data_IF_663507396520
#
_entry.id   IF_663507396520
#
_cell.length_a   1.000
_cell.length_b   1.000
_cell.length_c   1.000
_cell.angle_alpha   90.00
_cell.angle_beta   90.00
_cell.angle_gamma   90.00
#
_symmetry.space_group_name_H-M   'P 1'
#
loop_
_entity.id
_entity.type
_entity.pdbx_description
1 polymer ?
#
# COMPACT_ATOMS: atom_id res chain seq x y z
N UNK A 1 28.44 -18.89 -31.30
CA UNK A 1 29.09 -18.34 -29.93
C UNK A 1 27.69 -16.95 -29.55
N UNK A 2 27.93 -17.01 -28.33
CA UNK A 2 26.57 -16.10 -27.84
C UNK A 2 27.67 -15.11 -27.09
N UNK A 3 27.21 -13.41 -27.36
CA UNK A 3 28.05 -12.57 -27.39
C UNK A 3 27.82 -12.13 -26.22
N UNK A 4 29.17 -12.08 -26.06
CA UNK A 4 29.39 -12.44 -24.16
C UNK A 4 29.76 -10.50 -23.44
N UNK A 5 29.20 -9.74 -23.66
CA UNK A 5 29.09 -8.25 -23.16
C UNK A 5 28.07 -8.04 -23.26
N UNK A 6 27.17 -8.75 -22.83
CA UNK A 6 25.68 -8.39 -21.92
C UNK A 6 25.85 -8.31 -20.39
N UNK A 7 25.41 -7.57 -19.81
CA UNK A 7 25.37 -7.30 -18.52
C UNK A 7 24.06 -8.14 -17.97
N UNK A 8 24.04 -9.31 -16.97
CA UNK A 8 23.09 -10.16 -16.69
C UNK A 8 22.40 -9.46 -15.91
N UNK A 9 21.12 -9.59 -16.38
CA UNK A 9 20.11 -8.71 -15.55
C UNK A 9 19.17 -9.48 -14.65
N UNK A 10 18.89 -9.20 -13.27
CA UNK A 10 17.96 -10.16 -12.39
C UNK A 10 16.82 -9.35 -11.85
N UNK A 11 15.75 -9.25 -12.30
CA UNK A 11 14.92 -8.59 -12.25
C UNK A 11 13.64 -9.27 -10.67
N UNK A 12 13.81 -8.81 -9.52
CA UNK A 12 13.06 -9.59 -8.15
C UNK A 12 11.66 -8.85 -8.41
N UNK A 13 10.73 -9.43 -9.09
CA UNK A 13 9.82 -8.75 -9.05
C UNK A 13 8.92 -10.49 -8.64
N UNK A 14 7.39 -9.44 -8.55
CA UNK A 14 6.26 -11.10 -7.71
C UNK A 14 5.41 -10.69 -9.24
N UNK A 15 5.36 -9.93 -9.98
CA UNK A 15 4.29 -10.15 -11.22
C UNK A 15 4.29 -11.36 -11.79
N UNK A 16 5.41 -11.31 -12.28
CA UNK A 16 5.20 -13.07 -13.20
C UNK A 16 5.31 -13.62 -12.06
N UNK A 17 5.59 -13.95 -11.46
CA UNK A 17 6.01 -15.12 -10.14
C UNK A 17 4.54 -15.47 -9.41
N UNK A 18 4.70 -14.43 -8.64
CA UNK A 18 3.72 -14.60 -7.27
C UNK A 18 2.88 -13.62 -7.78
N UNK A 19 1.69 -12.95 -8.50
CA UNK A 19 1.40 -11.65 -8.31
C UNK A 19 0.13 -11.88 -7.39
N UNK A 20 -0.05 -10.20 -7.21
CA UNK A 20 -0.78 -10.06 -5.88
C UNK A 20 -1.85 -9.14 -6.59
N UNK A 21 -3.39 -9.15 -6.72
CA UNK A 21 -4.07 -7.75 -6.95
C UNK A 21 -4.73 -7.17 -6.35
N UNK A 22 -4.81 -5.93 -6.95
CA UNK A 22 -5.41 -4.50 -6.03
C UNK A 22 -6.17 -4.83 -5.02
N UNK A 23 -7.23 -5.37 -5.57
CA UNK A 23 -8.34 -6.31 -4.37
C UNK A 23 -7.59 -6.97 -3.15
N UNK A 24 -6.81 -7.96 -3.41
CA UNK A 24 -6.53 -8.67 -2.19
C UNK A 24 -5.23 -7.78 -1.78
N UNK A 25 -4.30 -6.82 -2.16
CA UNK A 25 -3.87 -5.77 -1.26
C UNK A 25 -4.39 -5.04 -0.62
N UNK A 26 -5.53 -4.51 -1.27
CA UNK A 26 -6.74 -4.00 -0.10
C UNK A 26 -7.35 -4.47 1.12
N UNK A 27 -8.11 -5.91 0.88
CA UNK A 27 -8.59 -6.08 1.84
C UNK A 27 -7.42 -6.50 2.84
N UNK A 28 -6.10 -7.06 2.55
CA UNK A 28 -5.04 -7.69 3.29
C UNK A 28 -4.53 -6.40 3.96
N UNK A 29 -4.24 -4.64 3.37
CA UNK A 29 -4.00 -3.57 3.61
C UNK A 29 -5.16 -3.54 4.86
N UNK A 30 -6.70 -3.33 4.46
CA UNK A 30 -7.85 -2.94 5.71
C UNK A 30 -7.43 -3.71 7.12
N UNK A 31 -7.71 -5.18 6.74
CA UNK A 31 -7.34 -6.22 7.85
C UNK A 31 -6.39 -5.63 8.46
N UNK A 32 -5.30 -5.50 8.47
CA UNK A 32 -4.47 -5.50 9.16
C UNK A 32 -3.96 -3.60 9.71
N UNK A 33 -4.77 -2.69 8.72
CA UNK A 33 -4.71 -1.57 9.35
C UNK A 33 -5.64 -1.51 10.80
N UNK A 34 -7.29 -2.39 10.54
CA UNK A 34 -7.69 -2.55 11.85
C UNK A 34 -7.43 -3.47 13.02
N UNK A 35 -6.60 -3.91 12.49
CA UNK A 35 -5.83 -4.71 13.99
C UNK A 35 -4.68 -3.72 14.26
N UNK A 36 -4.10 -3.18 13.65
CA UNK A 36 -2.66 -2.49 14.33
C UNK A 36 -3.26 -0.76 13.72
N UNK A 37 -3.86 0.34 14.17
CA UNK A 37 -4.31 1.33 14.27
C UNK A 37 -3.71 2.23 14.61
N UNK A 38 -3.75 3.39 13.95
CA UNK A 38 -2.34 4.58 14.25
C UNK A 38 -3.09 5.37 15.46
N UNK A 39 -2.26 5.90 16.42
CA UNK A 39 -2.52 6.79 17.67
C UNK A 39 -3.86 7.67 16.96
N UNK A 40 -3.64 7.85 15.35
CA UNK A 40 -4.08 9.39 15.13
C UNK A 40 -5.90 8.52 14.13
N UNK A 41 -6.14 7.58 14.31
CA UNK A 41 -7.04 6.94 13.43
C UNK A 41 -7.99 8.07 14.58
N UNK A 42 -9.14 8.15 14.08
CA UNK A 42 -10.49 8.82 13.92
C UNK A 42 -11.55 8.65 13.19
N UNK A 43 -11.47 7.21 12.37
CA UNK A 43 -12.36 6.70 11.38
C UNK A 43 -12.11 5.84 11.61
N UNK A 44 -13.10 4.61 10.77
CA UNK A 44 -12.79 3.21 10.78
C UNK A 44 -11.65 3.19 9.21
N UNK A 45 -10.62 2.84 9.04
CA UNK A 45 -9.96 2.76 7.88
C UNK A 45 -10.56 1.66 6.92
N UNK A 46 -10.71 2.88 5.73
CA UNK A 46 -11.50 2.09 4.51
C UNK A 46 -10.96 2.61 3.74
N UNK A 47 -10.77 1.49 2.21
CA UNK A 47 -10.25 1.74 0.90
C UNK A 47 -10.71 0.95 -0.12
N UNK A 48 -11.27 1.58 -1.28
CA UNK A 48 -11.77 0.78 -1.89
C UNK A 48 -11.31 1.39 -3.40
N UNK A 49 -10.81 0.24 -4.60
CA UNK A 49 -10.60 0.09 -6.18
C UNK A 49 -11.20 0.07 -7.54
N UNK A 50 -11.11 1.09 -8.06
CA UNK A 50 -12.36 1.29 -8.56
C UNK A 50 -11.92 1.56 -10.34
N UNK A 51 -12.32 0.34 -10.86
CA UNK A 51 -12.13 0.11 -12.56
C UNK A 51 -12.86 1.39 -13.42
N UNK A 52 -14.33 1.82 -13.03
CA UNK A 52 -14.85 3.20 -13.75
C UNK A 52 -14.19 4.36 -13.35
N UNK A 53 -13.58 5.17 -14.04
CA UNK A 53 -13.04 6.80 -13.91
C UNK A 53 -14.28 7.06 -13.43
N UNK A 54 -15.24 7.01 -13.96
CA UNK A 54 -16.63 8.41 -13.71
C UNK A 54 -17.07 8.15 -12.29
N UNK A 55 -17.35 6.88 -11.95
CA UNK A 55 -17.68 6.71 -10.86
C UNK A 55 -17.06 7.07 -9.77
N UNK A 56 -15.39 6.60 -9.56
CA UNK A 56 -14.46 7.14 -9.27
C UNK A 56 -14.56 8.84 -9.11
N UNK A 57 -14.22 9.21 -10.02
CA UNK A 57 -14.67 10.83 -10.06
C UNK A 57 -16.11 11.10 -9.25
N UNK A 58 -17.20 10.94 -9.21
CA UNK A 58 -18.17 10.70 -8.35
C UNK A 58 -18.09 11.14 -6.98
N UNK A 59 -17.11 9.80 -6.59
CA UNK A 59 -16.91 9.04 -5.19
C UNK A 59 -16.02 10.27 -4.93
N UNK A 60 -15.06 10.40 -5.14
CA UNK A 60 -13.79 11.30 -4.96
C UNK A 60 -14.97 12.76 -4.26
N UNK A 61 -15.50 13.09 -5.24
CA UNK A 61 -15.96 14.38 -5.39
C UNK A 61 -17.34 14.14 -4.16
N UNK A 62 -17.54 13.50 -3.83
CA UNK A 62 -18.96 13.16 -2.65
C UNK A 62 -18.41 12.87 -1.35
N UNK A 63 -17.35 12.04 -1.50
CA UNK A 63 -16.68 11.09 -0.13
C UNK A 63 -15.36 12.00 0.44
N UNK A 64 -15.06 12.90 -0.35
CA UNK A 64 -13.56 13.56 0.05
C UNK A 64 -13.77 15.24 -0.13
N UNK A 65 -13.70 15.67 -1.08
CA UNK A 65 -14.44 16.59 -1.48
C UNK A 65 -15.41 18.00 -0.36
N UNK A 66 -16.69 16.82 -0.93
CA UNK A 66 -17.74 17.39 0.03
C UNK A 66 -17.80 17.83 1.33
N UNK A 67 -17.50 16.64 1.79
CA UNK A 67 -17.47 16.44 3.61
C UNK A 67 -15.84 17.29 3.81
N UNK A 68 -15.34 17.58 3.18
CA UNK A 68 -13.63 18.72 3.74
C UNK A 68 -13.89 19.98 3.42
N UNK A 69 -15.10 20.27 2.24
CA UNK A 69 -15.65 21.77 2.20
C UNK A 69 -16.71 22.01 3.20
N UNK A 70 -17.39 20.83 4.16
CA UNK A 70 -18.61 21.20 4.94
C UNK A 70 -17.99 21.35 6.43
N UNK A 71 -16.78 20.43 7.03
CA UNK A 71 -15.59 20.72 7.74
C UNK A 71 -14.89 22.02 7.61
N UNK A 72 -14.42 22.83 6.60
CA UNK A 72 -13.92 24.10 6.84
C UNK A 72 -14.70 25.15 6.79
N UNK A 73 -16.25 24.80 6.28
CA UNK A 73 -16.81 25.93 6.55
C UNK A 73 -17.28 26.09 7.99
N UNK A 74 -17.44 24.68 8.62
CA UNK A 74 -18.21 25.04 10.57
C UNK A 74 -16.58 25.56 10.70
N UNK A 75 -15.47 25.00 10.61
CA UNK A 75 -14.30 25.65 11.29
C UNK A 75 -14.73 27.07 10.92
N UNK A 76 -14.84 27.81 9.74
CA UNK A 76 -14.78 29.25 9.42
C UNK A 76 -15.91 29.90 9.90
N UNK A 77 -16.63 29.28 10.13
CA UNK A 77 -18.34 29.88 11.49
C UNK A 77 -17.59 30.03 12.54
N UNK A 78 -17.15 29.11 13.17
CA UNK A 78 -16.44 28.96 14.70
C UNK A 78 -14.76 29.80 14.66
N UNK A 79 -14.55 30.76 14.06
CA UNK A 79 -13.25 31.48 13.80
C UNK A 79 -12.16 30.81 13.87
N UNK A 80 -12.51 29.51 13.47
CA UNK A 80 -11.09 28.58 13.19
C UNK A 80 -10.74 28.41 11.35
N UNK A 81 -9.26 28.24 11.37
CA UNK A 81 -8.31 27.76 10.58
C UNK A 81 -9.01 26.91 9.57
N UNK A 82 -9.50 26.80 8.38
CA UNK A 82 -9.56 25.78 7.57
C UNK A 82 -8.85 25.18 7.17
N UNK A 83 -9.23 23.62 7.18
CA UNK A 83 -7.18 22.90 6.65
C UNK A 83 -8.10 21.68 5.52
N UNK A 84 -9.14 21.33 5.66
CA UNK A 84 -9.22 19.64 5.48
C UNK A 84 -9.56 20.26 3.48
N UNK A 85 -9.63 20.96 3.22
CA UNK A 85 -9.64 21.22 1.53
C UNK A 85 -8.12 21.17 1.40
N UNK A 86 -7.18 21.49 2.48
CA UNK A 86 -5.86 21.68 1.74
C UNK A 86 -5.58 20.42 1.68
N UNK A 87 -5.81 19.46 2.79
CA UNK A 87 -5.00 18.00 2.60
C UNK A 87 -5.95 17.18 1.80
N UNK A 88 -7.06 17.38 1.47
CA UNK A 88 -7.82 16.48 0.65
C UNK A 88 -7.22 16.46 -0.79
N UNK A 89 -6.62 18.19 -1.13
CA UNK A 89 -5.93 18.39 -2.68
C UNK A 89 -4.75 18.05 -2.65
N UNK A 90 -3.86 18.04 -1.76
CA UNK A 90 -2.07 17.50 -1.23
C UNK A 90 -2.73 15.67 -1.53
N UNK A 91 -3.56 15.07 -0.60
CA UNK A 91 -4.36 13.49 -1.44
C UNK A 91 -4.23 13.88 -2.36
N UNK A 92 -5.37 14.17 -3.29
CA UNK A 92 -5.09 14.10 -4.36
C UNK A 92 -4.05 14.42 -5.77
N UNK A 93 -3.71 15.48 -5.20
CA UNK A 93 -2.13 15.45 -5.82
C UNK A 93 -1.22 14.27 -5.84
N UNK A 94 -1.49 13.93 -4.75
CA UNK A 94 -0.59 12.35 -4.55
C UNK A 94 -1.01 11.31 -5.32
N UNK A 95 -2.21 10.68 -5.18
CA UNK A 95 -2.83 10.11 -6.20
C UNK A 95 -2.49 10.03 -7.35
N UNK A 96 -2.78 11.52 -8.00
CA UNK A 96 -2.82 11.72 -9.47
C UNK A 96 -1.03 11.65 -9.95
N UNK A 97 -0.10 11.66 -9.07
CA UNK A 97 1.54 11.23 -9.25
C UNK A 97 1.73 10.18 -9.68
N UNK A 98 0.77 8.81 -8.82
CA UNK A 98 0.86 7.29 -9.07
C UNK A 98 -0.32 6.56 -9.84
N UNK A 99 -0.85 7.73 -10.69
CA UNK A 99 -1.85 7.30 -11.43
C UNK A 99 -1.54 6.06 -12.81
N UNK A 100 -0.68 6.99 -13.23
CA UNK A 100 -0.14 5.90 -14.09
C UNK A 100 0.47 4.70 -14.00
N UNK A 101 1.57 4.21 -13.06
CA UNK A 101 2.03 3.30 -12.07
C UNK A 101 0.92 2.52 -11.55
N UNK A 102 -0.15 3.02 -11.33
CA UNK A 102 -0.93 2.01 -10.69
C UNK A 102 -2.01 1.35 -11.92
N UNK A 103 -2.17 2.18 -12.62
CA UNK A 103 -3.46 1.73 -13.74
C UNK A 103 -2.74 0.88 -14.63
N UNK A 104 -1.35 1.15 -15.12
CA UNK A 104 -0.60 0.20 -16.05
C UNK A 104 -0.67 -1.15 -15.51
N UNK A 105 -0.61 -2.03 -15.90
CA UNK A 105 0.41 -3.50 -16.23
C UNK A 105 1.66 -3.39 -16.42
N UNK A 106 2.26 -4.15 -15.90
CA UNK A 106 3.88 -4.10 -16.02
C UNK A 106 4.62 -5.37 -16.03
N UNK A 107 4.82 -5.75 -17.45
CA UNK A 107 5.30 -7.01 -17.14
C UNK A 107 6.78 -7.26 -17.04
N UNK A 108 7.67 -7.73 -16.05
CA UNK A 108 8.71 -8.14 -15.94
C UNK A 108 9.13 -9.13 -16.38
N UNK A 109 10.58 -9.24 -17.20
CA UNK A 109 10.92 -10.84 -17.49
C UNK A 109 11.74 -11.39 -16.26
N UNK A 110 11.24 -12.07 -15.95
CA UNK A 110 11.95 -12.84 -14.62
C UNK A 110 13.28 -14.48 -14.83
N UNK A 111 13.00 -14.87 -15.94
CA UNK A 111 13.84 -16.11 -16.62
C UNK A 111 15.11 -16.46 -16.03
N UNK A 112 16.53 -15.01 -15.71
CA UNK A 112 17.51 -14.73 -15.01
C UNK A 112 17.25 -15.56 -13.61
N UNK A 113 16.15 -14.93 -12.95
CA UNK A 113 15.67 -14.77 -11.60
C UNK A 113 15.17 -16.30 -11.44
N UNK A 114 14.65 -16.68 -12.19
CA UNK A 114 14.17 -18.04 -11.94
C UNK A 114 15.29 -19.37 -11.91
N UNK A 115 16.12 -18.93 -13.30
CA UNK A 115 17.09 -19.77 -13.17
C UNK A 115 18.32 -19.96 -11.41
N UNK A 116 18.66 -18.54 -11.16
CA UNK A 116 19.22 -18.18 -10.64
C UNK A 116 18.40 -19.23 -8.87
N UNK A 117 17.06 -19.29 -8.78
CA UNK A 117 16.32 -20.22 -7.72
C UNK A 117 16.86 -21.47 -7.97
N UNK A 118 16.73 -22.17 -8.92
CA UNK A 118 16.69 -23.12 -9.38
C UNK A 118 18.14 -23.77 -9.14
N UNK A 119 19.78 -22.68 -9.62
CA UNK A 119 20.61 -23.06 -9.13
C UNK A 119 20.68 -22.94 -7.59
N UNK A 120 20.26 -22.01 -7.12
CA UNK A 120 20.98 -22.01 -5.36
C UNK A 120 19.95 -23.44 -5.02
N UNK A 121 18.99 -23.88 -4.97
CA UNK A 121 17.87 -24.54 -4.58
C UNK A 121 18.38 -26.28 -4.79
N UNK A 122 19.25 -26.45 -5.92
CA UNK A 122 20.31 -27.54 -6.32
C UNK A 122 21.61 -27.65 -5.58
N UNK A 123 21.98 -26.30 -5.02
CA UNK A 123 23.29 -26.17 -4.16
C UNK A 123 23.07 -26.86 -2.83
N UNK A 124 22.24 -26.70 -2.25
CA UNK A 124 21.60 -27.14 -0.89
C UNK A 124 22.01 -25.76 -0.13
N UNK A 125 22.64 -24.68 -0.59
CA UNK A 125 22.86 -23.55 0.29
C UNK A 125 21.60 -22.57 0.29
N UNK A 126 20.02 -22.93 -0.16
CA UNK A 126 18.85 -22.19 0.03
C UNK A 126 18.30 -21.60 0.78
N UNK A 127 18.68 -22.40 2.38
CA UNK A 127 18.51 -22.52 3.35
C UNK A 127 19.13 -21.16 4.73
N UNK A 128 20.19 -20.84 4.05
CA UNK A 128 20.76 -19.09 4.28
C UNK A 128 20.43 -17.65 3.50
N UNK A 129 19.90 -18.03 2.35
CA UNK A 129 18.84 -16.98 1.38
C UNK A 129 18.02 -17.24 1.06
N UNK A 130 16.68 -16.84 1.46
CA UNK A 130 15.11 -17.44 0.65
C UNK A 130 15.10 -16.29 -0.62
N UNK A 131 15.70 -16.55 -1.75
CA UNK A 131 15.94 -15.87 -2.78
C UNK A 131 14.05 -15.78 -3.37
N UNK A 132 13.47 -17.27 -3.58
CA UNK A 132 12.12 -16.96 -4.25
C UNK A 132 10.98 -16.43 -3.54
N UNK A 133 10.42 -15.79 -4.81
CA UNK A 133 9.48 -14.17 -4.14
C UNK A 133 8.09 -15.62 -3.86
N UNK A 134 8.35 -16.86 -4.09
CA UNK A 134 6.55 -17.58 -4.45
C UNK A 134 6.64 -18.05 -3.00
N UNK A 135 7.67 -18.04 -2.56
CA UNK A 135 7.54 -18.46 -1.00
C UNK A 135 7.17 -17.38 0.15
N UNK A 136 6.77 -16.07 -0.66
CA UNK A 136 6.38 -15.17 0.38
C UNK A 136 4.83 -15.02 0.38
N UNK A 137 4.56 -15.18 2.14
CA UNK A 137 3.31 -15.00 2.02
C UNK A 137 2.54 -13.38 2.34
N UNK A 138 1.59 -13.19 1.43
CA UNK A 138 1.04 -12.06 1.81
C UNK A 138 0.45 -11.51 2.41
N UNK A 139 -0.09 -12.20 3.31
CA UNK A 139 -0.92 -11.68 4.32
C UNK A 139 0.38 -11.01 5.49
N UNK A 140 1.43 -12.56 5.98
CA UNK A 140 2.28 -11.96 6.89
C UNK A 140 3.39 -10.75 6.11
N UNK A 141 3.35 -10.66 4.85
CA UNK A 141 4.20 -9.40 4.41
C UNK A 141 3.31 -8.15 4.51
N UNK A 142 2.68 -7.74 4.31
CA UNK A 142 1.27 -6.79 4.70
C UNK A 142 0.94 -6.62 5.91
N UNK A 143 0.97 -8.07 6.85
CA UNK A 143 1.09 -7.36 8.08
C UNK A 143 2.31 -6.55 9.23
N UNK A 144 3.31 -7.48 8.23
CA UNK A 144 4.91 -6.75 9.04
C UNK A 144 4.70 -5.12 8.07
N UNK A 145 4.26 -4.85 6.73
CA UNK A 145 4.41 -3.72 6.57
C UNK A 145 3.53 -2.70 6.91
N UNK A 146 2.26 -2.85 7.93
CA UNK A 146 1.53 -2.23 8.29
C UNK A 146 2.00 -1.94 9.56
N UNK A 147 2.80 -2.90 10.49
CA UNK A 147 3.74 -2.66 11.77
C UNK A 147 4.74 -1.55 11.68
N UNK A 148 5.24 -1.85 10.05
CA UNK A 148 6.76 -0.87 9.80
C UNK A 148 5.98 0.62 9.47
N UNK A 149 4.56 0.72 9.02
CA UNK A 149 4.67 2.18 8.69
C UNK A 149 4.08 2.90 10.13
N UNK A 150 3.57 2.10 10.87
CA UNK A 150 3.31 2.53 12.12
C UNK A 150 4.40 2.55 13.26
N UNK A 151 5.48 1.67 13.09
CA UNK A 151 6.42 2.02 13.75
C UNK A 151 7.54 3.06 12.95
N UNK A 152 7.54 3.57 12.17
CA UNK A 152 8.79 4.01 11.52
C UNK A 152 8.02 5.29 10.61
N UNK A 153 7.19 5.40 10.01
CA UNK A 153 6.78 6.27 9.56
C UNK A 153 5.73 7.41 10.59
N UNK A 154 5.13 6.64 10.98
CA UNK A 154 4.28 7.51 11.92
C UNK A 154 4.83 7.46 13.29
N UNK A 155 5.86 6.80 13.77
CA UNK A 155 6.43 7.00 14.83
C UNK A 155 5.42 6.60 16.32
N UNK A 156 4.67 5.65 16.09
CA UNK A 156 3.81 5.61 17.01
C UNK A 156 4.18 4.03 17.98
N UNK A 157 4.43 4.50 19.81
CA UNK A 157 4.45 3.96 20.36
C UNK A 157 3.87 2.88 20.34
N UNK A 158 4.70 1.33 21.00
CA UNK A 158 3.42 0.65 20.89
C UNK A 158 2.14 0.45 21.91
N UNK A 159 2.55 1.22 22.94
CA UNK A 159 1.72 1.50 24.02
C UNK A 159 0.32 2.16 23.81
N UNK A 160 0.25 2.60 22.42
CA UNK A 160 -0.75 3.54 21.99
C UNK A 160 -2.06 2.77 21.59
N UNK A 161 -1.56 1.38 21.11
CA UNK A 161 -2.37 0.41 20.72
C UNK A 161 -3.64 0.40 21.27
N UNK A 162 -4.01 -0.32 22.34
CA UNK A 162 -4.89 -0.42 22.87
C UNK A 162 -6.04 0.83 22.63
N UNK A 163 -5.55 2.42 22.68
CA UNK A 163 -6.08 3.17 22.85
C UNK A 163 -6.58 4.11 21.66
N UNK A 164 -5.54 3.25 20.48
CA UNK A 164 -6.20 3.46 18.93
C UNK A 164 -7.39 2.51 18.57
N UNK A 165 -6.96 1.33 18.95
CA UNK A 165 -8.46 0.02 19.18
C UNK A 165 -9.32 0.68 19.51
N UNK A 166 -9.60 1.14 20.97
CA UNK A 166 -10.84 1.48 21.58
C UNK A 166 -11.90 2.48 21.10
N UNK A 167 -10.85 3.56 19.93
CA UNK A 167 -11.57 4.06 19.23
C UNK A 167 -12.04 3.92 18.04
N UNK A 168 -11.96 2.56 17.31
CA UNK A 168 -12.29 2.06 16.26
C UNK A 168 -14.00 0.84 16.67
N UNK A 169 -13.92 1.19 17.87
CA UNK A 169 -15.10 0.00 18.98
C UNK A 169 -16.25 1.04 19.61
N UNK A 170 -16.16 2.09 19.12
CA UNK A 170 -16.99 3.09 19.43
C UNK A 170 -17.95 3.52 18.01
#
# INVERSE_FOLDING_TARGET
MQRSDTIKIYNCTSGALHPITWREFGYLTRKHAIESPSKYVMWYPDFTFRTNKFIHTIMVATLHFLPAFIVDLILRVQGCKPIMMKITKRFERAAKTGEFFAMNEWKFCADNMTKLVKFVGASGDCNDFNIDIRSLDWDTYLHQYMLGIRKYILKDNPDTLNNARSRLSR
#
